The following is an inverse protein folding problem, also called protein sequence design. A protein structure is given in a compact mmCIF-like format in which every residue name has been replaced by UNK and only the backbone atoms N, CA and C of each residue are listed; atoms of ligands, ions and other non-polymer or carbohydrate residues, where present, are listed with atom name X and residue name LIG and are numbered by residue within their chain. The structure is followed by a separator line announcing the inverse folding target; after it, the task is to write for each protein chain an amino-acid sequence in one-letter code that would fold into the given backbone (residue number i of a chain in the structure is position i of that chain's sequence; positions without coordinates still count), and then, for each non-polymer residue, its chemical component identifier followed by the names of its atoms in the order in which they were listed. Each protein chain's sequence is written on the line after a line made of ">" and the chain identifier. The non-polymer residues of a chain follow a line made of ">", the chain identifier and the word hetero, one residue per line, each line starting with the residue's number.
data_IF_905977688107
#
_entry.id   IF_905977688107
#
_cell.length_a   1.000
_cell.length_b   1.000
_cell.length_c   1.000
_cell.angle_alpha   90.00
_cell.angle_beta   90.00
_cell.angle_gamma   90.00
#
_symmetry.space_group_name_H-M   'P 1'
#
loop_
_entity.id
_entity.type
_entity.pdbx_description
1 polymer ?
#
# COMPACT_ATOMS: atom_id res chain seq x y z
N UNK A 1 7.83 -10.54 6.09
CA UNK A 1 8.64 -11.33 4.70
C UNK A 1 8.51 -10.23 3.64
N UNK A 2 10.20 -9.43 3.34
CA UNK A 2 9.87 -8.52 2.20
C UNK A 2 11.02 -10.16 1.10
N UNK A 3 10.65 -9.62 0.07
CA UNK A 3 11.46 -10.27 -0.53
C UNK A 3 12.68 -10.32 -0.97
N UNK A 4 13.77 -9.38 -0.44
CA UNK A 4 14.96 -9.51 -0.08
C UNK A 4 15.07 -10.37 1.23
N UNK A 5 14.40 -11.18 1.91
CA UNK A 5 14.81 -11.64 2.99
C UNK A 5 14.44 -12.89 2.40
N UNK A 6 14.21 -13.51 1.90
CA UNK A 6 14.45 -14.64 0.49
C UNK A 6 16.08 -15.22 1.11
N UNK A 7 16.48 -16.82 1.04
CA UNK A 7 17.89 -16.86 1.14
C UNK A 7 18.20 -17.59 -0.31
N UNK A 8 17.47 -17.65 -1.00
CA UNK A 8 18.01 -17.75 -2.48
C UNK A 8 16.79 -17.40 -3.29
N UNK A 9 16.65 -16.51 -3.50
CA UNK A 9 15.96 -15.30 -4.16
C UNK A 9 16.37 -16.13 -5.94
N UNK A 10 14.61 -16.54 -6.39
CA UNK A 10 14.43 -16.94 -7.90
C UNK A 10 13.34 -16.23 -8.61
N UNK A 11 13.76 -16.00 -9.64
CA UNK A 11 12.50 -15.00 -10.71
C UNK A 11 11.63 -16.06 -11.00
N UNK A 12 10.34 -16.20 -10.57
CA UNK A 12 9.23 -16.99 -11.04
C UNK A 12 8.50 -17.45 -12.33
N UNK A 13 9.17 -16.40 -13.16
CA UNK A 13 9.45 -16.51 -15.05
C UNK A 13 9.80 -17.13 -15.60
N UNK A 14 11.56 -17.00 -15.36
CA UNK A 14 12.55 -17.45 -16.16
C UNK A 14 13.58 -17.83 -14.93
N UNK A 15 13.76 -18.39 -13.76
CA UNK A 15 14.78 -19.26 -12.76
C UNK A 15 15.69 -18.02 -12.46
N UNK A 16 16.06 -17.36 -13.49
CA UNK A 16 16.95 -16.55 -13.10
C UNK A 16 17.10 -15.80 -11.46
N UNK A 17 18.59 -15.08 -11.30
CA UNK A 17 18.67 -14.84 -10.16
C UNK A 17 18.80 -13.27 -10.02
N UNK A 18 17.32 -12.43 -9.49
CA UNK A 18 17.28 -11.41 -9.33
C UNK A 18 17.36 -10.16 -9.33
N UNK A 19 18.03 -9.17 -9.31
CA UNK A 19 18.34 -8.05 -9.29
C UNK A 19 17.61 -6.60 -8.81
N UNK A 20 18.33 -6.42 -7.08
CA UNK A 20 17.26 -5.21 -6.82
C UNK A 20 17.84 -3.71 -7.51
N UNK A 21 16.40 -3.27 -8.07
CA UNK A 21 17.06 -2.09 -8.43
C UNK A 21 16.58 -0.75 -7.44
N UNK A 22 16.79 0.12 -7.63
CA UNK A 22 15.98 1.67 -7.14
C UNK A 22 14.87 1.97 -8.17
N UNK A 23 13.66 2.06 -7.92
CA UNK A 23 12.85 2.62 -8.58
C UNK A 23 12.20 3.79 -7.40
N UNK A 24 11.45 4.67 -8.49
CA UNK A 24 10.44 5.77 -7.93
C UNK A 24 9.34 5.08 -7.77
N UNK A 25 8.22 5.27 -6.51
CA UNK A 25 6.81 5.29 -6.37
C UNK A 25 6.40 6.27 -6.03
N UNK A 26 4.68 6.83 -5.97
CA UNK A 26 4.46 7.66 -5.39
C UNK A 26 3.07 6.85 -4.33
N UNK A 27 2.97 7.61 -2.85
CA UNK A 27 2.47 7.05 -2.47
C UNK A 27 0.78 7.83 -1.48
N UNK A 28 -0.10 7.20 -1.16
CA UNK A 28 -0.65 7.63 -0.66
C UNK A 28 -0.27 7.91 1.14
N UNK A 29 -0.58 9.10 1.65
CA UNK A 29 -0.19 9.89 3.10
C UNK A 29 -1.53 9.66 3.38
N UNK A 30 -1.58 8.06 3.93
CA UNK A 30 -2.51 7.76 4.89
C UNK A 30 -2.58 8.39 6.17
N UNK A 31 -1.35 8.27 6.75
CA UNK A 31 -1.24 8.98 7.76
C UNK A 31 -2.40 10.55 8.05
N UNK A 32 -1.69 11.39 6.70
CA UNK A 32 -2.62 12.63 7.51
C UNK A 32 -4.34 12.05 6.97
N UNK A 33 -4.44 11.58 6.96
CA UNK A 33 -6.18 10.91 6.51
C UNK A 33 -6.52 10.57 8.11
N UNK A 34 -6.10 10.12 8.93
CA UNK A 34 -5.81 9.76 10.13
C UNK A 34 -7.01 9.88 11.08
N UNK A 35 -7.29 11.00 11.15
CA UNK A 35 -7.79 11.86 11.95
C UNK A 35 -9.50 11.84 11.43
N UNK A 36 -9.30 12.07 10.14
CA UNK A 36 -10.61 12.19 9.70
C UNK A 36 -11.58 10.93 9.04
N UNK A 37 -10.57 9.94 9.15
CA UNK A 37 -11.19 8.81 8.98
C UNK A 37 -11.85 7.91 10.28
N UNK A 38 -10.67 8.38 11.42
CA UNK A 38 -11.58 7.96 12.69
C UNK A 38 -13.17 8.75 13.63
N UNK A 39 -13.10 10.00 12.74
CA UNK A 39 -14.14 10.76 12.77
C UNK A 39 -14.98 9.73 12.27
N UNK A 40 -14.96 9.32 10.95
CA UNK A 40 -15.63 9.36 9.99
C UNK A 40 -16.12 7.71 10.54
N UNK A 41 -15.71 7.02 10.86
CA UNK A 41 -15.87 5.30 11.35
C UNK A 41 -16.68 5.50 12.69
N UNK A 42 -16.65 6.42 13.68
CA UNK A 42 -17.47 6.45 15.06
C UNK A 42 -18.56 6.89 14.83
N UNK A 43 -18.85 7.61 13.66
CA UNK A 43 -20.09 8.09 13.32
C UNK A 43 -21.12 7.25 12.38
N UNK A 44 -20.61 5.81 12.34
CA UNK A 44 -20.96 4.82 11.77
C UNK A 44 -21.91 3.77 12.49
N UNK A 45 -23.13 4.31 13.28
CA UNK A 45 -23.59 3.28 14.21
C UNK A 45 -24.21 1.89 13.46
N UNK A 46 -24.59 2.08 12.35
CA UNK A 46 -25.10 0.94 11.32
C UNK A 46 -24.16 -0.38 11.28
N UNK A 47 -22.86 0.02 11.46
CA UNK A 47 -21.95 -0.91 11.43
C UNK A 47 -21.63 -2.37 12.62
N UNK A 48 -21.76 -3.13 11.78
CA UNK A 48 -21.70 -4.22 13.50
C UNK A 48 -20.46 -3.93 13.59
N UNK A 49 -20.69 -4.15 15.71
CA UNK A 49 -19.50 -3.51 16.13
C UNK A 49 -18.06 -4.31 16.21
N UNK A 50 -18.07 -5.51 16.08
CA UNK A 50 -17.07 -6.31 15.50
C UNK A 50 -16.11 -5.63 14.49
N UNK A 51 -16.72 -5.06 12.95
CA UNK A 51 -16.02 -4.53 11.97
C UNK A 51 -15.72 -3.13 12.66
N UNK A 52 -16.91 -2.19 12.63
CA UNK A 52 -15.99 -0.33 13.83
C UNK A 52 -14.97 -0.69 14.54
N UNK A 53 -14.89 -1.89 15.83
CA UNK A 53 -13.54 -1.98 16.15
C UNK A 53 -12.48 -2.67 15.97
N UNK A 54 -12.76 -3.23 14.89
CA UNK A 54 -11.36 -3.46 14.21
C UNK A 54 -11.21 -2.66 13.29
N UNK A 55 -11.63 -1.73 12.24
CA UNK A 55 -11.39 -0.61 11.96
C UNK A 55 -10.93 0.44 12.48
N UNK A 56 -11.62 0.94 14.02
CA UNK A 56 -10.58 1.68 14.77
C UNK A 56 -9.52 1.30 15.09
N UNK A 57 -9.05 0.24 16.21
CA UNK A 57 -8.07 -0.54 15.75
C UNK A 57 -7.48 -0.23 15.26
N UNK A 58 -6.77 -0.47 13.79
CA UNK A 58 -6.28 -0.58 12.57
C UNK A 58 -5.68 1.02 12.01
N UNK A 59 -6.30 2.49 12.55
CA UNK A 59 -6.29 3.55 12.74
C UNK A 59 -5.82 3.76 14.09
N UNK A 60 -6.05 3.39 14.96
CA UNK A 60 -5.38 3.73 16.66
C UNK A 60 -3.74 3.16 16.46
N UNK A 61 -3.59 1.78 15.75
CA UNK A 61 -1.72 1.63 15.33
C UNK A 61 -1.37 2.44 14.68
N UNK A 62 -1.76 3.28 13.75
CA UNK A 62 -0.95 4.04 13.14
C UNK A 62 -0.70 3.69 11.53
N UNK A 63 -2.01 4.98 10.85
CA UNK A 63 -1.66 3.82 9.06
C UNK A 63 -0.45 4.25 8.40
N UNK A 64 -0.21 3.76 8.07
CA UNK A 64 1.64 4.21 6.86
C UNK A 64 1.09 4.82 6.05
N UNK A 65 1.83 5.30 4.88
CA UNK A 65 1.85 5.72 3.67
C UNK A 65 2.08 4.30 3.06
N UNK A 66 0.69 4.49 1.97
CA UNK A 66 0.74 3.00 0.73
C UNK A 66 1.17 3.71 -0.71
N UNK A 67 2.19 2.51 -1.39
CA UNK A 67 2.24 2.98 -2.53
C UNK A 67 0.90 2.53 -3.64
N UNK A 68 1.10 3.58 -4.61
CA UNK A 68 -0.34 3.65 -5.42
C UNK A 68 0.30 3.81 -6.82
N UNK A 69 1.69 2.73 -6.92
CA UNK A 69 1.97 2.86 -8.23
C UNK A 69 2.90 1.83 -8.66
N UNK A 70 2.93 1.27 -9.84
CA UNK A 70 3.73 -0.30 -9.36
C UNK A 70 4.53 -0.04 -10.80
N UNK A 71 5.35 -1.14 -11.32
CA UNK A 71 6.27 -1.28 -12.40
C UNK A 71 5.81 -2.23 -13.16
N UNK A 72 4.49 -2.22 -13.88
CA UNK A 72 3.76 -2.55 -15.04
C UNK A 72 3.47 -2.08 -16.27
N UNK A 73 3.59 -2.82 -16.89
CA UNK A 73 2.91 -2.72 -18.63
C UNK A 73 1.09 -2.57 -18.79
N UNK A 74 0.83 -3.40 -17.60
CA UNK A 74 -0.87 -3.65 -17.87
C UNK A 74 -1.47 -3.02 -16.53
N UNK A 75 -2.37 -1.96 -16.85
CA UNK A 75 -2.95 -0.89 -15.60
C UNK A 75 -3.25 0.65 -15.76
N UNK A 76 -3.75 1.05 -15.60
CA UNK A 76 -4.38 2.36 -15.86
C UNK A 76 -2.76 3.37 -15.59
N UNK A 77 -2.13 3.95 -16.63
CA UNK A 77 -1.26 4.93 -16.25
C UNK A 77 -1.51 6.14 -15.13
N UNK A 78 0.05 6.36 -14.78
CA UNK A 78 -0.62 7.09 -13.38
C UNK A 78 -0.45 8.75 -13.95
N UNK A 79 -1.20 9.67 -13.65
CA UNK A 79 -1.65 10.88 -14.00
C UNK A 79 -0.37 11.69 -13.56
N UNK A 80 0.58 11.55 -12.35
CA UNK A 80 1.36 12.00 -11.83
C UNK A 80 3.02 12.59 -12.57
N UNK A 81 2.96 13.86 -12.74
CA UNK A 81 4.31 14.69 -13.42
C UNK A 81 5.75 13.38 -12.83
N UNK A 82 6.00 13.25 -13.72
CA UNK A 82 7.75 11.86 -13.44
C UNK A 82 7.04 10.69 -13.31
N UNK A 83 5.54 9.85 -13.28
CA UNK A 83 5.50 8.51 -12.97
C UNK A 83 5.05 8.16 -14.57
N UNK A 84 6.07 8.54 -15.22
CA UNK A 84 5.87 7.63 -17.06
C UNK A 84 6.70 6.23 -16.74
N UNK A 85 5.68 5.28 -17.26
CA UNK A 85 5.97 3.92 -17.42
C UNK A 85 5.61 3.65 -15.70
N UNK A 86 4.49 3.92 -15.04
CA UNK A 86 4.03 3.74 -13.74
C UNK A 86 2.22 2.99 -13.89
#
# INVERSE_FOLDING_TARGET
>A
LDPKDLLDPRCALCGGEPIFKKTKHWYLDLPQLSSRLKAYVEQQDQWAKKVKNLTLSWIEEGLKPRPITRDVKFGIPAPFPGAEGK
#
